data_IF_771248199775
#
_entry.id   IF_771248199775
#
_cell.length_a   1.000
_cell.length_b   1.000
_cell.length_c   1.000
_cell.angle_alpha   90.00
_cell.angle_beta   90.00
_cell.angle_gamma   90.00
#
_symmetry.space_group_name_H-M   'P 1'
#
loop_
_entity.id
_entity.type
_entity.pdbx_description
1 polymer ?
#
# COMPACT_ATOMS: atom_id res chain seq x y z
N UNK A 1 -56.50 -35.54 -9.75
CA UNK A 1 -56.15 -35.02 -8.69
C UNK A 1 -54.51 -35.43 -8.70
N UNK A 2 -53.67 -34.76 -8.88
CA UNK A 2 -52.56 -34.69 -8.60
C UNK A 2 -51.51 -33.20 -8.92
N UNK A 3 -51.75 -32.63 -7.61
CA UNK A 3 -50.40 -31.33 -7.84
C UNK A 3 -48.68 -32.08 -6.97
N UNK A 4 -47.94 -31.31 -8.32
CA UNK A 4 -46.89 -31.99 -7.30
C UNK A 4 -46.19 -30.85 -6.91
N UNK A 5 -46.03 -30.23 -6.16
CA UNK A 5 -45.51 -28.89 -5.35
C UNK A 5 -43.84 -29.31 -5.46
N UNK A 6 -43.50 -28.79 -6.80
CA UNK A 6 -41.68 -28.60 -6.66
C UNK A 6 -41.57 -27.64 -5.94
N UNK A 7 -41.32 -27.99 -4.84
CA UNK A 7 -40.08 -26.94 -3.91
C UNK A 7 -39.14 -26.33 -4.28
N UNK A 8 -38.98 -24.75 -4.42
CA UNK A 8 -38.10 -24.24 -4.34
C UNK A 8 -37.57 -23.70 -3.66
N UNK A 9 -36.43 -24.05 -3.31
CA UNK A 9 -35.09 -24.04 -2.49
C UNK A 9 -34.72 -22.66 -2.65
N UNK A 10 -35.11 -21.75 -2.16
CA UNK A 10 -34.30 -20.79 -2.45
C UNK A 10 -33.23 -20.47 -0.92
N UNK A 11 -32.29 -20.96 -1.76
CA UNK A 11 -30.97 -20.84 -0.81
C UNK A 11 -30.82 -19.10 -0.65
N UNK A 12 -31.35 -18.75 0.21
CA UNK A 12 -31.13 -17.00 0.59
C UNK A 12 -29.68 -16.93 1.21
N UNK A 13 -28.40 -16.16 0.35
CA UNK A 13 -27.45 -16.63 0.69
C UNK A 13 -27.71 -15.02 1.50
N UNK A 14 -28.02 -15.34 3.12
CA UNK A 14 -27.76 -14.14 3.95
C UNK A 14 -25.93 -13.73 4.12
N UNK A 15 -25.78 -12.57 2.65
CA UNK A 15 -24.46 -11.73 2.95
C UNK A 15 -24.20 -10.90 4.21
N UNK A 16 -23.61 -11.68 5.58
CA UNK A 16 -23.45 -11.17 6.83
C UNK A 16 -22.94 -9.68 6.09
N UNK A 17 -23.59 -8.60 6.42
CA UNK A 17 -22.57 -7.56 6.06
C UNK A 17 -21.63 -6.94 7.46
N UNK A 18 -20.33 -7.11 7.83
CA UNK A 18 -19.70 -6.84 8.52
C UNK A 18 -19.35 -5.59 8.66
N UNK A 19 -20.49 -4.68 9.64
CA UNK A 19 -20.10 -3.61 9.90
C UNK A 19 -18.63 -3.08 10.53
N UNK A 20 -17.91 -2.55 9.89
CA UNK A 20 -16.45 -2.46 10.24
C UNK A 20 -16.99 -1.27 11.56
N UNK A 21 -16.12 -0.96 12.64
CA UNK A 21 -16.40 -0.24 13.21
C UNK A 21 -15.21 1.18 13.25
N UNK A 22 -15.52 2.25 13.10
CA UNK A 22 -14.34 3.22 12.59
C UNK A 22 -13.49 3.15 14.34
N UNK A 23 -12.16 3.12 13.71
CA UNK A 23 -11.29 3.73 15.20
C UNK A 23 -11.57 4.90 15.78
N UNK A 24 -11.60 4.98 17.30
CA UNK A 24 -11.32 5.70 18.09
C UNK A 24 -10.43 7.07 17.52
N UNK A 25 -9.24 6.81 17.21
CA UNK A 25 -8.12 7.85 17.09
C UNK A 25 -7.57 6.95 15.13
N UNK A 26 -7.30 8.34 14.65
CA UNK A 26 -6.63 8.21 13.35
C UNK A 26 -5.29 7.53 13.20
N UNK A 27 -5.20 7.30 12.47
CA UNK A 27 -3.89 5.90 11.92
C UNK A 27 -2.55 7.00 12.04
N UNK A 28 -1.23 6.31 12.40
CA UNK A 28 0.06 7.48 12.17
C UNK A 28 -0.07 8.55 10.65
N UNK A 29 0.11 9.67 10.61
CA UNK A 29 0.13 10.25 9.36
C UNK A 29 1.68 10.47 9.01
N UNK A 30 2.40 10.31 8.24
CA UNK A 30 3.85 10.62 7.96
C UNK A 30 3.84 11.80 7.04
N UNK A 31 4.57 12.90 7.03
CA UNK A 31 4.99 13.90 6.54
C UNK A 31 6.80 14.26 6.07
N UNK A 32 7.03 14.11 5.16
CA UNK A 32 8.50 14.04 4.98
C UNK A 32 8.40 15.50 4.59
N UNK A 33 8.24 16.17 6.04
CA UNK A 33 8.71 17.97 6.16
C UNK A 33 9.93 18.26 6.90
N UNK A 34 10.49 16.97 7.53
CA UNK A 34 11.43 17.29 8.15
C UNK A 34 12.98 17.66 7.36
N UNK A 35 12.72 17.50 6.05
CA UNK A 35 13.86 17.76 5.13
C UNK A 35 13.63 18.65 4.11
N UNK A 36 14.15 19.89 4.95
CA UNK A 36 13.66 21.29 4.00
C UNK A 36 14.38 21.09 2.67
N UNK A 37 13.19 21.43 1.16
CA UNK A 37 13.54 21.41 0.08
C UNK A 37 12.42 20.79 -0.70
N UNK A 38 11.41 19.54 -0.41
CA UNK A 38 10.84 18.92 -1.11
C UNK A 38 9.14 18.95 -0.73
N UNK A 39 8.24 20.20 -1.98
CA UNK A 39 7.78 20.34 -1.74
C UNK A 39 6.34 18.87 -1.93
N UNK A 40 5.46 19.04 -1.20
CA UNK A 40 4.48 17.76 -1.18
C UNK A 40 3.76 18.17 -2.74
N UNK A 41 2.90 17.05 -2.85
CA UNK A 41 2.02 16.95 -3.72
C UNK A 41 0.63 17.05 -3.64
N UNK A 42 0.00 18.01 -3.61
CA UNK A 42 -1.43 17.96 -3.21
C UNK A 42 -2.27 17.10 -3.15
N UNK A 43 -2.93 16.65 -2.36
CA UNK A 43 -3.96 15.56 -2.37
C UNK A 43 -3.77 14.52 -2.65
N UNK A 44 -2.35 14.18 -2.86
CA UNK A 44 -1.72 12.98 -3.02
C UNK A 44 -1.19 12.17 -1.89
N UNK A 45 -1.69 11.00 -1.72
CA UNK A 45 -1.10 9.61 -0.68
C UNK A 45 -0.94 8.58 -0.96
N UNK A 46 0.04 8.17 -0.27
CA UNK A 46 0.40 6.44 -0.01
C UNK A 46 -0.42 5.59 1.44
N UNK A 47 -1.26 5.12 1.09
CA UNK A 47 -2.08 4.40 2.08
C UNK A 47 -1.45 2.59 2.78
N UNK A 48 -0.74 2.71 3.57
CA UNK A 48 -0.24 1.68 3.92
C UNK A 48 -1.51 0.63 5.01
N UNK A 49 -2.18 -0.61 4.17
CA UNK A 49 -2.95 -1.67 5.02
C UNK A 49 -2.37 -2.32 5.81
N UNK A 50 -2.77 -3.56 6.66
CA UNK A 50 -2.49 -3.91 7.50
C UNK A 50 -2.20 -5.37 6.75
N UNK A 51 -1.49 -6.72 6.57
CA UNK A 51 -1.22 -7.28 6.23
C UNK A 51 -2.40 -8.53 6.00
N UNK A 52 -3.60 -8.12 7.41
CA UNK A 52 -4.54 -9.46 6.99
C UNK A 52 -5.76 -8.32 6.73
N UNK A 53 -6.13 -7.28 6.56
CA UNK A 53 -6.62 -6.46 5.79
C UNK A 53 -7.03 -6.28 4.40
N UNK A 54 -7.88 -6.74 3.48
CA UNK A 54 -7.96 -6.15 2.40
C UNK A 54 -8.45 -5.20 1.23
N UNK A 55 -8.04 -4.54 0.23
CA UNK A 55 -8.87 -3.58 -0.06
C UNK A 55 -9.61 -3.46 -0.53
N UNK A 56 -10.85 -4.51 -0.44
CA UNK A 56 -12.32 -4.63 -0.59
C UNK A 56 -12.70 -4.53 1.02
N UNK A 57 -12.42 -5.08 1.60
CA UNK A 57 -12.34 -4.48 3.22
C UNK A 57 -12.70 -3.21 3.30
N UNK A 58 -11.31 -2.67 3.02
CA UNK A 58 -10.97 -0.98 2.48
C UNK A 58 -12.25 -0.60 2.09
N UNK A 59 -12.94 -0.77 0.97
CA UNK A 59 -13.75 -0.01 0.22
C UNK A 59 -15.30 -0.26 1.05
N UNK A 60 -15.34 -1.63 1.13
CA UNK A 60 -16.97 -1.74 2.48
C UNK A 60 -16.48 -1.11 3.59
N UNK A 61 -15.60 -0.58 4.22
CA UNK A 61 -15.38 0.19 4.89
C UNK A 61 -15.84 1.38 4.88
N UNK A 62 -15.17 2.53 4.03
CA UNK A 62 -15.42 3.27 3.01
C UNK A 62 -16.73 3.43 2.33
N UNK A 63 -17.49 2.56 2.22
CA UNK A 63 -19.02 2.90 1.53
C UNK A 63 -18.94 2.91 -0.22
N UNK A 64 -17.29 2.82 -0.42
CA UNK A 64 -16.96 3.19 -2.07
C UNK A 64 -16.33 2.88 -2.08
N UNK A 65 -15.79 2.25 -3.74
CA UNK A 65 -14.85 1.69 -4.60
C UNK A 65 -14.07 2.84 -5.00
N UNK A 66 -12.87 2.94 -4.32
CA UNK A 66 -11.51 4.21 -4.68
C UNK A 66 -11.06 4.03 -5.87
N UNK A 67 -11.45 2.92 -6.49
CA UNK A 67 -10.67 2.61 -7.92
C UNK A 67 -11.47 2.94 -8.87
N UNK A 68 -13.05 3.12 -8.97
CA UNK A 68 -13.64 4.01 -9.63
C UNK A 68 -13.75 5.68 -9.60
N UNK A 69 -13.75 6.06 -7.71
CA UNK A 69 -13.97 7.52 -7.91
C UNK A 69 -12.81 8.21 -8.18
N UNK A 70 -11.89 7.86 -7.45
CA UNK A 70 -10.69 8.73 -7.52
C UNK A 70 -9.83 9.08 -9.13
N UNK A 71 -9.49 10.55 -9.08
CA UNK A 71 -8.42 10.52 -10.44
C UNK A 71 -7.51 9.66 -10.25
N UNK A 72 -6.61 9.30 -9.36
CA UNK A 72 -5.75 8.65 -9.72
C UNK A 72 -5.66 7.18 -8.11
N UNK A 73 -6.02 6.27 -8.73
CA UNK A 73 -5.72 5.22 -8.03
C UNK A 73 -4.59 4.32 -8.38
N UNK A 74 -3.89 3.49 -8.08
CA UNK A 74 -2.67 2.71 -8.05
C UNK A 74 -2.55 1.85 -6.29
N UNK A 75 -3.09 0.48 -6.75
CA UNK A 75 -2.70 -0.62 -5.68
C UNK A 75 -1.94 -1.17 -5.94
N UNK A 76 -0.80 -1.64 -5.17
CA UNK A 76 0.41 -2.25 -5.14
C UNK A 76 -0.10 -4.21 -3.91
N UNK A 77 -0.72 -5.07 -4.61
CA UNK A 77 -1.05 -5.81 -3.61
C UNK A 77 -0.15 -6.71 -3.00
N UNK A 78 1.45 -6.89 -3.35
CA UNK A 78 2.50 -7.64 -3.09
C UNK A 78 3.33 -6.26 -1.57
N UNK A 79 2.92 -5.08 -1.14
CA UNK A 79 3.05 -4.59 -0.31
C UNK A 79 2.13 -4.32 0.48
N UNK A 80 0.71 -4.62 -0.22
CA UNK A 80 -0.28 -4.08 0.76
C UNK A 80 -0.49 -2.56 0.71
N UNK A 81 0.21 -1.51 -0.08
CA UNK A 81 -0.13 -0.12 -0.01
C UNK A 81 -0.76 0.20 -1.28
N UNK A 82 -1.55 1.37 -1.45
CA UNK A 82 -2.25 2.14 -2.63
C UNK A 82 -1.86 3.49 -2.64
N UNK A 83 -1.72 4.11 -3.83
CA UNK A 83 -1.37 5.37 -4.13
C UNK A 83 -2.43 5.73 -4.65
N UNK A 84 -2.81 7.09 -3.78
CA UNK A 84 -4.43 7.97 -4.45
C UNK A 84 -4.26 9.28 -4.55
N UNK A 85 -5.08 9.78 -5.63
CA UNK A 85 -5.06 11.41 -5.47
C UNK A 85 -6.30 11.18 -4.56
N UNK A 86 -6.86 11.84 -3.62
CA UNK A 86 -8.14 12.62 -2.70
C UNK A 86 -8.47 13.62 -1.92
N UNK A 87 -9.16 14.78 -1.94
CA UNK A 87 -9.31 15.35 -1.11
C UNK A 87 -8.95 14.97 0.54
N UNK A 88 -8.33 15.80 0.76
CA UNK A 88 -7.66 16.26 2.06
C UNK A 88 -8.39 15.84 3.55
N UNK A 89 -9.47 16.31 3.36
CA UNK A 89 -10.53 16.02 3.99
C UNK A 89 -11.45 14.61 4.10
N UNK A 90 -11.48 14.16 3.38
CA UNK A 90 -11.86 12.96 2.93
C UNK A 90 -10.52 11.62 3.63
N UNK A 91 -9.03 12.25 3.29
CA UNK A 91 -8.17 11.55 3.61
C UNK A 91 -7.91 11.27 5.50
N UNK A 92 -8.37 12.63 6.06
CA UNK A 92 -7.84 12.83 7.15
C UNK A 92 -8.98 12.77 7.85
N UNK A 93 -10.29 12.22 7.89
CA UNK A 93 -11.45 12.15 8.25
C UNK A 93 -12.10 11.09 8.40
N UNK A 94 -12.00 10.16 7.50
CA UNK A 94 -12.31 8.74 6.76
C UNK A 94 -11.09 8.17 6.39
N UNK A 95 -10.35 7.98 5.51
CA UNK A 95 -9.51 6.65 5.70
C UNK A 95 -8.46 6.67 7.01
N UNK A 96 -8.10 7.58 7.11
CA UNK A 96 -7.27 7.51 8.40
C UNK A 96 -8.08 7.04 9.37
N UNK A 97 -9.30 6.91 9.46
CA UNK A 97 -10.34 5.93 10.66
C UNK A 97 -10.68 5.07 10.72
N UNK A 98 -10.09 4.21 9.27
CA UNK A 98 -10.06 2.78 9.15
C UNK A 98 -9.44 2.12 10.01
N UNK A 99 -10.12 0.91 10.47
CA UNK A 99 -9.17 -0.05 11.52
C UNK A 99 -8.40 -0.83 11.12
N UNK A 100 -8.27 -0.38 9.56
CA UNK A 100 -7.29 -1.77 8.50
C UNK A 100 -5.87 -0.87 8.37
N UNK A 101 -6.50 0.53 8.30
CA UNK A 101 -5.12 1.15 7.44
C UNK A 101 -4.47 1.35 8.54
N UNK A 102 -3.34 1.07 8.43
CA UNK A 102 -1.82 1.23 9.45
C UNK A 102 -1.23 2.47 9.04
N UNK A 103 -1.11 2.97 8.49
CA UNK A 103 -0.23 4.25 8.02
C UNK A 103 -0.71 5.27 6.36
N UNK A 104 -0.68 6.42 6.48
CA UNK A 104 -0.61 7.22 5.62
C UNK A 104 0.53 7.89 5.78
N UNK A 105 1.16 8.22 4.23
CA UNK A 105 1.95 8.79 4.05
C UNK A 105 1.86 10.07 3.10
N UNK A 106 2.28 11.41 3.23
CA UNK A 106 1.88 12.40 2.25
C UNK A 106 3.04 11.56 0.97
N UNK A 107 2.43 12.32 -0.26
CA UNK A 107 3.31 12.16 -1.39
C UNK A 107 3.80 13.27 -1.27
N UNK A 108 5.23 13.47 -1.98
CA UNK A 108 6.07 14.43 -2.45
C UNK A 108 6.34 14.37 -3.93
N UNK A 109 7.09 15.72 -4.37
CA UNK A 109 7.73 15.82 -5.82
C UNK A 109 8.97 15.27 -5.51
N UNK A 110 9.33 14.18 -5.38
CA UNK A 110 10.97 13.38 -5.17
C UNK A 110 12.01 14.63 -6.54
N UNK A 111 12.18 16.06 -5.51
CA UNK A 111 12.90 16.71 -6.75
C UNK A 111 14.41 16.18 -6.66
N UNK A 112 14.77 15.20 -7.51
CA UNK A 112 16.73 15.25 -7.29
C UNK A 112 17.13 16.74 -7.29
N UNK A 113 17.39 17.09 -6.47
CA UNK A 113 18.99 17.61 -5.94
C UNK A 113 19.39 16.46 -6.17
N UNK A 114 20.31 16.27 -7.37
CA UNK A 114 21.19 15.46 -7.52
C UNK A 114 22.28 16.41 -7.60
N UNK A 115 22.48 16.60 -6.23
CA UNK A 115 23.93 16.26 -6.24
C UNK A 115 24.20 14.96 -6.11
N UNK A 116 24.79 14.42 -7.67
CA UNK A 116 25.52 13.52 -8.14
C UNK A 116 26.95 14.33 -7.83
N UNK A 117 26.91 13.76 -6.49
CA UNK A 117 28.76 13.82 -6.11
C UNK A 117 29.63 13.69 -7.41
N UNK A 118 29.84 14.40 -8.24
CA UNK A 118 30.90 14.56 -9.62
C UNK A 118 32.30 14.00 -9.25
N UNK A 119 32.48 13.52 -8.21
CA UNK A 119 33.27 13.15 -7.29
C UNK A 119 33.37 11.12 -7.66
N UNK A 120 32.16 10.70 -7.56
CA UNK A 120 32.27 9.73 -8.38
C UNK A 120 32.68 9.17 -9.79
N UNK A 121 33.20 10.31 -10.41
CA UNK A 121 33.84 10.03 -11.64
C UNK A 121 35.25 9.83 -11.12
N UNK A 122 35.70 10.46 -10.02
CA UNK A 122 37.16 10.50 -9.88
C UNK A 122 37.80 8.95 -9.77
N UNK A 123 39.10 8.58 -10.64
CA UNK A 123 39.11 7.03 -11.34
C UNK A 123 39.60 6.54 -9.57
N UNK A 124 38.62 5.79 -9.06
CA UNK A 124 39.12 5.13 -7.51
C UNK A 124 40.33 4.44 -7.29
N UNK A 125 40.87 5.67 -6.95
CA UNK A 125 43.18 4.89 -6.27
C UNK A 125 42.41 3.77 -4.95
N UNK A 126 42.01 2.38 -5.40
CA UNK A 126 42.48 1.44 -4.60
C UNK A 126 43.52 1.08 -4.69
N UNK A 127 44.52 1.56 -3.72
CA UNK A 127 45.93 0.60 -4.03
C UNK A 127 45.03 -0.40 -2.85
N UNK A 128 44.13 -0.49 -2.44
CA UNK A 128 43.68 -2.31 -1.64
C UNK A 128 43.29 -2.73 -2.80
N UNK A 129 43.66 -3.84 -2.60
CA UNK A 129 43.11 -5.26 -3.65
C UNK A 129 41.66 -5.08 -2.28
N UNK A 130 40.40 -4.90 -2.62
CA UNK A 130 39.23 -5.50 -2.00
C UNK A 130 39.26 -6.89 -2.68
N UNK A 131 38.52 -7.64 -1.40
CA UNK A 131 38.59 -9.17 -1.76
C UNK A 131 37.44 -9.23 -2.29
N UNK A 132 37.48 -9.65 -3.43
CA UNK A 132 36.59 -9.61 -4.68
C UNK A 132 36.04 -11.27 -4.30
N UNK A 133 34.67 -11.47 -3.42
CA UNK A 133 33.83 -12.47 -3.04
C UNK A 133 35.02 -13.58 -3.37
N UNK A 134 35.29 -14.55 -2.07
CA UNK A 134 35.48 -15.62 -1.88
C UNK A 134 34.52 -16.69 -1.82
N UNK A 135 33.61 -17.27 -3.35
CA UNK A 135 32.90 -18.19 -3.18
C UNK A 135 33.67 -19.34 -3.20
N UNK A 136 33.21 -19.80 -2.10
CA UNK A 136 33.48 -21.29 -1.49
C UNK A 136 31.96 -21.96 -0.77
N UNK A 137 31.65 -22.27 -1.29
CA UNK A 137 30.38 -23.50 -0.91
C UNK A 137 29.42 -22.68 0.03
N UNK A 138 27.77 -23.22 -0.46
CA UNK A 138 27.41 -24.02 -1.38
C UNK A 138 26.47 -23.75 -2.15
N UNK A 139 26.52 -24.08 -3.28
CA UNK A 139 24.85 -23.97 -4.39
C UNK A 139 24.78 -25.41 -4.91
N UNK A 140 24.18 -26.28 -4.01
CA UNK A 140 24.03 -27.86 -4.76
C UNK A 140 22.53 -27.17 -4.90
N UNK A 141 22.32 -27.68 -6.02
CA UNK A 141 20.70 -28.25 -6.13
C UNK A 141 19.78 -28.95 -5.78
N UNK A 142 18.71 -28.34 -5.21
CA UNK A 142 17.86 -29.20 -4.71
C UNK A 142 16.94 -30.51 -4.86
N UNK A 143 17.55 -30.85 -6.35
CA UNK A 143 17.12 -32.17 -6.89
C UNK A 143 17.54 -33.27 -7.49
N UNK A 144 18.94 -33.83 -6.50
CA UNK A 144 19.13 -34.95 -6.77
C UNK A 144 18.37 -35.72 -5.49
N UNK A 145 17.49 -36.30 -5.81
CA UNK A 145 17.55 -37.93 -5.01
C UNK A 145 16.97 -38.86 -6.07
#
# INVERSE_FOLDING_TARGET
MRYILSFLCIFYTFSIATVIKRASDPCPYHRIDDSPGQPLIPDEYLVNLRDNYTIEQHFQFLGQNLSQTADIFHHMPILNIYHIRIDERFMHKIIRYDPGVESVSHNMVFAPELHWHSDDTKPYHSNARQKRWKTREAFLPWWED
#
